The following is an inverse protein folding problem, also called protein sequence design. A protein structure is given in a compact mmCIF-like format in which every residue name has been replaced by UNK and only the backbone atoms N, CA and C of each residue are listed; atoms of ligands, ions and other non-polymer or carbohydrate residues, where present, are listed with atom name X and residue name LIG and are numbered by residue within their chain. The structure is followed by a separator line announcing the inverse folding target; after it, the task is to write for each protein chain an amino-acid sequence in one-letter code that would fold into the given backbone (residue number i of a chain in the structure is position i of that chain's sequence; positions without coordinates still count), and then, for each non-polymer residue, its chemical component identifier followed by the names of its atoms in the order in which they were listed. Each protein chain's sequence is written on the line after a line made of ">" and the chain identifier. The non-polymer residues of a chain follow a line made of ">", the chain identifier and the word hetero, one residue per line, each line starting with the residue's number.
data_IF_166312953969
#
_entry.id   IF_166312953969
#
_cell.length_a   1.000
_cell.length_b   1.000
_cell.length_c   1.000
_cell.angle_alpha   90.00
_cell.angle_beta   90.00
_cell.angle_gamma   90.00
#
_symmetry.space_group_name_H-M   'P 1'
#
loop_
_entity.id
_entity.type
_entity.pdbx_description
1 polymer ?
#
# COMPACT_ATOMS: atom_id res chain seq x y z
N UNK A 1 -1.22 -21.32 -8.39
CA UNK A 1 -1.08 -19.60 -7.52
C UNK A 1 0.58 -19.77 -8.41
N UNK A 2 0.75 -18.40 -8.76
CA UNK A 2 1.82 -18.25 -9.25
C UNK A 2 2.64 -17.07 -7.98
N UNK A 3 3.68 -17.28 -7.71
CA UNK A 3 4.78 -16.61 -7.27
C UNK A 3 5.32 -15.91 -7.94
N UNK A 4 5.78 -14.42 -7.59
CA UNK A 4 6.17 -13.54 -8.39
C UNK A 4 7.09 -12.62 -7.02
N UNK A 5 8.05 -12.82 -7.29
CA UNK A 5 9.27 -11.92 -6.56
C UNK A 5 9.63 -10.65 -7.18
N UNK A 6 9.60 -9.15 -6.28
CA UNK A 6 9.56 -7.98 -6.61
C UNK A 6 11.01 -7.55 -6.34
N UNK A 7 11.85 -6.84 -7.05
CA UNK A 7 12.50 -5.96 -6.64
C UNK A 7 12.27 -4.53 -6.50
N UNK A 8 12.92 -4.06 -4.88
CA UNK A 8 12.87 -2.56 -4.71
C UNK A 8 14.04 -1.94 -3.90
N UNK A 9 14.46 -0.85 -3.51
CA UNK A 9 15.11 -0.37 -2.86
C UNK A 9 14.69 -0.68 -1.50
N UNK A 10 15.93 -0.48 -0.46
CA UNK A 10 15.48 -1.09 0.99
C UNK A 10 14.60 0.26 1.81
N UNK A 11 15.01 1.21 1.57
CA UNK A 11 14.84 2.62 1.77
C UNK A 11 13.15 2.59 1.10
N UNK A 12 12.92 2.20 0.05
CA UNK A 12 11.65 1.76 0.03
C UNK A 12 10.07 1.14 0.29
N UNK A 13 11.47 -0.25 0.71
CA UNK A 13 10.81 -1.04 1.25
C UNK A 13 10.75 -0.63 2.95
N UNK A 14 11.01 -0.32 3.82
CA UNK A 14 10.74 0.57 5.19
C UNK A 14 9.67 1.27 4.95
N UNK A 15 9.97 2.25 4.03
CA UNK A 15 9.00 3.47 3.83
C UNK A 15 7.34 2.69 3.77
N UNK A 16 7.41 1.72 3.26
CA UNK A 16 5.63 0.91 2.99
C UNK A 16 5.70 0.30 4.28
N UNK A 17 6.49 -0.33 5.03
CA UNK A 17 6.20 -1.08 6.15
C UNK A 17 5.91 -0.19 7.34
N UNK A 18 6.31 1.37 7.29
CA UNK A 18 5.89 1.58 8.46
C UNK A 18 4.81 2.48 7.92
N UNK A 19 4.39 3.04 6.61
CA UNK A 19 3.33 3.50 5.89
C UNK A 19 1.65 2.20 6.20
N UNK A 20 1.91 0.95 6.26
CA UNK A 20 1.25 -0.25 5.96
C UNK A 20 1.21 -0.42 8.00
N UNK A 21 1.69 0.00 8.73
CA UNK A 21 1.88 -0.62 9.89
C UNK A 21 1.22 0.77 10.74
N UNK A 22 1.22 2.18 9.92
CA UNK A 22 0.19 3.20 10.48
C UNK A 22 -0.98 2.55 10.14
N UNK A 23 -1.43 2.31 8.68
CA UNK A 23 -2.65 1.83 7.96
C UNK A 23 -3.43 0.40 9.06
N UNK A 24 -2.67 0.23 9.46
CA UNK A 24 -3.08 -0.57 10.44
C UNK A 24 -3.35 -0.74 11.91
N UNK A 25 -2.56 0.49 12.15
CA UNK A 25 -3.19 0.94 13.44
C UNK A 25 -4.25 1.98 13.43
N UNK A 26 -4.64 2.75 12.44
CA UNK A 26 -5.62 3.58 12.25
C UNK A 26 -7.52 2.07 11.42
N UNK A 27 -7.10 1.17 11.43
CA UNK A 27 -7.82 -0.12 11.35
C UNK A 27 -8.63 0.13 9.67
N UNK A 28 -7.58 1.07 9.00
CA UNK A 28 -7.53 0.85 7.54
C UNK A 28 -7.75 -0.28 6.91
N UNK A 29 -6.10 -1.04 7.57
CA UNK A 29 -5.81 -2.30 6.85
C UNK A 29 -6.01 -3.41 7.93
N UNK A 30 -6.76 -4.95 7.53
CA UNK A 30 -6.29 -5.84 8.41
C UNK A 30 -4.76 -6.01 9.46
N UNK A 31 -5.38 -5.89 10.63
CA UNK A 31 -3.87 -5.79 11.61
C UNK A 31 -2.87 -7.31 11.12
N UNK A 32 -3.49 -8.46 10.84
CA UNK A 32 -2.44 -9.52 10.85
C UNK A 32 -2.55 -9.41 9.03
N UNK A 33 -2.82 -8.47 8.35
CA UNK A 33 -2.29 -8.75 7.00
C UNK A 33 -1.00 -8.63 6.42
N UNK A 34 -0.49 -9.59 5.80
CA UNK A 34 0.67 -9.70 5.40
C UNK A 34 1.10 -9.01 3.85
N UNK A 35 2.43 -8.29 3.91
CA UNK A 35 3.41 -7.47 2.93
C UNK A 35 2.45 -7.81 1.56
N UNK A 36 2.64 -9.01 0.89
CA UNK A 36 1.72 -9.47 0.29
C UNK A 36 0.96 -9.60 -0.17
N UNK A 37 -0.05 -9.31 0.55
CA UNK A 37 -1.65 -9.38 0.64
C UNK A 37 -2.20 -7.58 0.26
N UNK A 38 -1.31 -7.17 0.95
CA UNK A 38 -1.00 -5.24 1.05
C UNK A 38 -0.95 -5.26 -0.54
N UNK A 39 0.35 -5.94 -1.22
CA UNK A 39 0.31 -5.29 -2.59
C UNK A 39 -0.15 -5.62 -3.68
N UNK A 40 -0.91 -7.09 -3.29
CA UNK A 40 -1.92 -7.93 -4.13
C UNK A 40 -2.88 -6.94 -3.93
N UNK A 41 -3.66 -6.35 -3.32
CA UNK A 41 -4.93 -5.44 -3.14
C UNK A 41 -4.54 -4.18 -3.97
N UNK A 42 -3.20 -3.47 -3.50
CA UNK A 42 -2.66 -2.48 -4.12
C UNK A 42 -2.95 -2.46 -5.47
N UNK A 43 -2.06 -3.07 -6.47
CA UNK A 43 -2.05 -4.40 -7.67
C UNK A 43 -3.11 -4.30 -8.19
N UNK A 44 -4.75 -4.78 -7.69
CA UNK A 44 -5.91 -5.30 -7.94
C UNK A 44 -6.47 -3.82 -8.29
N UNK A 45 -6.75 -2.98 -7.37
CA UNK A 45 -7.20 -1.82 -7.38
C UNK A 45 -6.63 -0.57 -8.45
N UNK A 46 -5.22 -0.76 -8.54
CA UNK A 46 -4.38 -0.18 -10.11
C UNK A 46 -4.67 -0.61 -11.04
N UNK A 47 -5.37 -2.41 -11.21
CA UNK A 47 -5.64 -2.79 -12.83
C UNK A 47 -6.99 -2.22 -12.76
N UNK A 48 -7.89 -2.53 -12.13
CA UNK A 48 -9.60 -1.88 -11.83
C UNK A 48 -9.98 -0.23 -12.25
N UNK A 49 -8.80 0.25 -12.50
CA UNK A 49 -8.90 1.55 -12.98
C UNK A 49 -8.83 2.74 -11.93
N UNK A 50 -8.44 2.71 -10.43
CA UNK A 50 -8.22 3.43 -9.11
C UNK A 50 -6.75 3.71 -9.63
N UNK A 51 -6.18 4.02 -10.89
CA UNK A 51 -5.69 4.42 -11.41
C UNK A 51 -5.31 5.98 -11.32
N UNK A 52 -5.72 6.79 -10.65
CA UNK A 52 -6.36 7.99 -10.01
C UNK A 52 -6.28 8.57 -8.85
N UNK A 53 -5.31 8.09 -8.57
CA UNK A 53 -5.00 8.82 -7.08
C UNK A 53 -3.18 8.70 -7.17
N UNK A 54 -2.73 10.55 -8.14
CA UNK A 54 -1.42 11.23 -8.12
C UNK A 54 -2.60 11.73 -6.92
N UNK A 55 -2.68 12.04 -6.16
CA UNK A 55 -3.43 13.25 -5.25
C UNK A 55 -2.32 12.30 -3.93
N UNK A 56 -1.08 13.14 -3.90
CA UNK A 56 -0.58 14.40 -3.12
C UNK A 56 -1.34 15.48 -2.90
N UNK A 57 -3.06 14.89 -1.96
CA UNK A 57 -3.60 16.81 -2.01
C UNK A 57 -3.62 16.17 -0.24
N UNK A 58 -2.33 16.92 -0.06
CA UNK A 58 -2.18 16.93 1.35
C UNK A 58 -3.21 17.63 2.25
N UNK A 59 -4.79 17.13 3.09
CA UNK A 59 -5.66 17.64 3.59
C UNK A 59 -5.13 18.83 4.01
N UNK A 60 -5.35 20.00 3.81
CA UNK A 60 -4.80 21.33 4.41
C UNK A 60 -6.23 22.56 4.31
N UNK A 61 -6.87 23.03 5.00
CA UNK A 61 -7.75 24.15 5.08
C UNK A 61 -8.46 24.34 4.29
N UNK A 62 -9.86 24.05 4.77
CA UNK A 62 -10.89 25.27 5.55
C UNK A 62 -11.99 24.75 5.98
#
# INVERSE_FOLDING_TARGET
>A
MKTVSIYAPEDLVDDFDDKVWQMKADGEIDRDASRSEVIRHLMGEWAEGNSTSCSTAIVTAN
#
